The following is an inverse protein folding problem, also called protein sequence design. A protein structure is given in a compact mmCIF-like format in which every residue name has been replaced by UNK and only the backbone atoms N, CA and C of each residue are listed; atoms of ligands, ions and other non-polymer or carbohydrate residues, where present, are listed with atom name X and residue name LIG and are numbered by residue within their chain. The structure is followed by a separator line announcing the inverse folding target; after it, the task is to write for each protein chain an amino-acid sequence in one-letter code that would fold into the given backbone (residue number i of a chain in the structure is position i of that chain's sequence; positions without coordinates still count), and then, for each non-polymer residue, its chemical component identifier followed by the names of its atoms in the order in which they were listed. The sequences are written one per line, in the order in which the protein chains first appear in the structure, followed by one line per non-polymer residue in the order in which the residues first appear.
data_IF_683735624990
#
_entry.id   IF_683735624990
#
_cell.length_a   1.000
_cell.length_b   1.000
_cell.length_c   1.000
_cell.angle_alpha   90.00
_cell.angle_beta   90.00
_cell.angle_gamma   90.00
#
_symmetry.space_group_name_H-M   'P 1'
#
loop_
_entity.id
_entity.type
_entity.pdbx_description
1 polymer ?
#
# COMPACT_ATOMS: atom_id res chain seq x y z
N UNK A 1 -9.12 -15.19 43.61
CA UNK A 1 -8.76 -15.69 42.14
C UNK A 1 -9.13 -14.52 41.12
N UNK A 2 -8.59 -13.92 40.41
CA UNK A 2 -9.01 -13.04 38.95
C UNK A 2 -10.12 -13.74 38.27
N UNK A 3 -10.84 -13.35 37.57
CA UNK A 3 -11.69 -13.87 36.56
C UNK A 3 -11.61 -13.07 35.35
N UNK A 4 -10.96 -13.66 34.41
CA UNK A 4 -11.27 -13.04 33.27
C UNK A 4 -12.04 -13.74 32.12
N UNK A 5 -13.02 -12.87 31.44
CA UNK A 5 -13.79 -13.44 30.17
C UNK A 5 -14.45 -12.65 29.19
N UNK A 6 -14.20 -13.38 28.06
CA UNK A 6 -13.82 -13.35 26.75
C UNK A 6 -15.38 -13.05 26.52
N UNK A 7 -15.49 -11.93 26.25
CA UNK A 7 -17.43 -11.65 26.11
C UNK A 7 -17.37 -11.69 24.35
N UNK A 8 -18.17 -12.49 23.86
CA UNK A 8 -18.53 -12.38 22.02
C UNK A 8 -20.00 -11.75 22.24
N UNK A 9 -20.64 -10.67 21.33
CA UNK A 9 -21.34 -10.21 21.08
C UNK A 9 -21.34 -10.21 19.31
N UNK A 10 -22.65 -10.67 18.92
CA UNK A 10 -22.78 -10.90 17.59
C UNK A 10 -24.47 -10.66 17.49
N UNK A 11 -24.89 -9.79 16.05
CA UNK A 11 -26.27 -9.99 15.55
C UNK A 11 -26.50 -8.67 14.63
N UNK A 12 -27.17 -8.16 14.49
CA UNK A 12 -27.39 -6.68 13.74
C UNK A 12 -27.09 -5.39 14.37
N UNK A 13 -25.95 -5.10 13.29
CA UNK A 13 -25.92 -3.70 13.85
C UNK A 13 -26.64 -2.61 14.30
N UNK A 14 -26.89 -1.67 15.12
CA UNK A 14 -27.87 -0.97 15.47
C UNK A 14 -26.66 0.09 16.46
N UNK A 15 -27.13 1.23 16.22
CA UNK A 15 -26.64 2.49 17.28
C UNK A 15 -27.33 2.33 18.58
N UNK A 16 -26.12 2.85 19.85
CA UNK A 16 -25.78 2.55 20.80
C UNK A 16 -26.38 1.41 21.90
N UNK A 17 -25.81 -0.14 20.94
CA UNK A 17 -25.61 -1.02 21.41
C UNK A 17 -24.17 -1.39 22.41
N UNK A 18 -23.28 -0.37 21.49
CA UNK A 18 -21.78 -0.71 22.94
C UNK A 18 -21.98 -0.07 23.86
N UNK A 19 -22.62 0.86 23.50
CA UNK A 19 -23.07 1.64 25.29
C UNK A 19 -23.68 1.41 26.15
N UNK A 20 -24.93 0.88 25.45
CA UNK A 20 -25.55 -0.51 26.36
C UNK A 20 -24.71 -1.27 27.15
N UNK A 21 -23.81 -2.20 26.22
CA UNK A 21 -22.76 -3.41 26.87
C UNK A 21 -22.24 -2.54 27.91
N UNK A 22 -21.11 -2.00 27.46
CA UNK A 22 -20.03 -1.24 28.63
C UNK A 22 -20.84 -0.45 29.50
N UNK A 23 -21.89 0.30 29.26
CA UNK A 23 -22.68 0.62 30.68
C UNK A 23 -22.81 -0.44 31.73
N UNK A 24 -23.53 -1.63 31.04
CA UNK A 24 -23.49 -2.68 32.64
C UNK A 24 -22.05 -2.53 32.83
N UNK A 25 -21.18 -2.84 32.33
CA UNK A 25 -19.53 -3.51 32.51
C UNK A 25 -19.36 -2.33 33.69
N UNK A 26 -19.73 -0.94 33.50
CA UNK A 26 -18.94 0.33 34.17
C UNK A 26 -19.87 -0.12 35.12
N UNK A 27 -21.20 -0.41 35.91
CA UNK A 27 -22.09 -0.42 37.04
C UNK A 27 -21.46 -1.62 37.57
N UNK A 28 -20.83 -2.74 36.98
CA UNK A 28 -20.43 -4.00 37.44
C UNK A 28 -18.66 -3.87 38.10
N UNK A 29 -18.33 -2.43 37.96
CA UNK A 29 -16.91 -2.10 38.07
C UNK A 29 -15.95 -3.22 37.53
N UNK A 30 -16.40 -3.54 36.38
CA UNK A 30 -15.73 -4.40 35.09
C UNK A 30 -14.12 -3.72 34.90
N UNK A 31 -13.18 -4.51 34.64
CA UNK A 31 -11.94 -3.81 34.01
C UNK A 31 -12.11 -4.45 32.35
N UNK A 32 -11.44 -3.56 32.02
CA UNK A 32 -11.58 -3.74 30.31
C UNK A 32 -10.25 -4.09 30.12
N UNK A 33 -9.64 -5.26 29.53
CA UNK A 33 -8.20 -5.67 29.40
C UNK A 33 -8.19 -5.22 27.64
N UNK A 34 -9.18 -5.91 27.13
CA UNK A 34 -8.79 -5.84 25.37
C UNK A 34 -10.13 -5.21 24.70
N UNK A 35 -10.62 -5.13 23.87
CA UNK A 35 -11.84 -4.45 23.06
C UNK A 35 -11.93 -4.72 21.85
N UNK A 36 -12.35 -5.24 20.63
CA UNK A 36 -12.19 -5.22 19.53
C UNK A 36 -14.01 -5.39 18.92
N UNK A 37 -14.22 -4.15 17.79
CA UNK A 37 -15.73 -4.49 16.98
C UNK A 37 -15.29 -4.68 15.40
N UNK A 38 -16.09 -5.01 14.83
CA UNK A 38 -16.34 -5.20 13.34
C UNK A 38 -17.81 -5.52 12.99
N UNK A 39 -18.02 -4.78 11.98
CA UNK A 39 -19.04 -4.47 10.98
C UNK A 39 -18.66 -5.10 9.97
N UNK A 40 -19.56 -6.28 9.48
CA UNK A 40 -19.88 -6.56 7.49
C UNK A 40 -21.09 -6.60 7.68
N UNK A 41 -20.94 -5.76 6.76
CA UNK A 41 -22.93 -5.63 5.62
C UNK A 41 -23.57 -5.08 6.94
N UNK A 42 -24.52 -5.28 7.93
CA UNK A 42 -25.39 -5.28 8.85
C UNK A 42 -24.82 -6.25 10.19
N UNK A 43 -24.13 -6.90 9.75
CA UNK A 43 -23.71 -8.05 11.44
C UNK A 43 -22.46 -7.59 11.79
N UNK A 44 -22.84 -7.05 13.51
CA UNK A 44 -22.13 -6.42 14.08
C UNK A 44 -21.08 -7.63 14.82
N UNK A 45 -19.87 -7.76 14.85
CA UNK A 45 -18.75 -9.24 15.83
C UNK A 45 -18.09 -7.57 16.87
N UNK A 46 -18.68 -7.91 18.09
CA UNK A 46 -18.16 -7.38 19.12
C UNK A 46 -17.71 -8.29 20.20
N UNK A 47 -16.20 -8.09 20.29
CA UNK A 47 -15.46 -8.69 21.46
C UNK A 47 -14.89 -7.76 22.56
N UNK A 48 -14.81 -8.49 23.74
CA UNK A 48 -14.43 -7.54 25.33
C UNK A 48 -13.76 -8.36 26.22
N UNK A 49 -12.71 -8.21 26.28
CA UNK A 49 -11.98 -9.31 27.12
C UNK A 49 -11.96 -8.73 28.46
N UNK A 50 -12.83 -8.87 29.67
CA UNK A 50 -12.43 -8.43 30.67
C UNK A 50 -11.92 -9.25 31.89
N UNK A 51 -11.76 -8.23 32.88
CA UNK A 51 -10.94 -8.79 34.47
C UNK A 51 -12.70 -8.49 35.28
N UNK A 52 -13.27 -9.54 35.51
CA UNK A 52 -14.61 -9.12 36.60
C UNK A 52 -14.03 -9.26 37.91
N UNK A 53 -14.24 -8.17 38.97
CA UNK A 53 -13.91 -8.28 40.55
C UNK A 53 -14.61 -9.50 41.20
N UNK A 54 -13.40 -10.42 41.91
CA UNK A 54 -13.97 -11.29 42.58
C UNK A 54 -14.94 -11.57 43.96
N UNK A 55 -15.77 -10.52 43.92
CA UNK A 55 -16.87 -10.51 45.06
C UNK A 55 -18.06 -11.32 44.52
N UNK A 56 -19.10 -10.92 45.30
CA UNK A 56 -20.59 -11.79 44.82
C UNK A 56 -21.36 -11.02 43.61
N UNK A 57 -20.36 -10.35 43.11
CA UNK A 57 -21.38 -9.16 41.94
C UNK A 57 -20.44 -10.20 40.72
N UNK A 58 -19.72 -10.71 40.54
CA UNK A 58 -19.63 -11.57 39.09
C UNK A 58 -20.61 -12.24 38.58
N UNK A 59 -20.89 -12.87 38.89
CA UNK A 59 -22.34 -13.91 37.99
C UNK A 59 -23.29 -12.82 38.23
N UNK A 60 -24.13 -11.63 38.43
CA UNK A 60 -24.71 -10.26 38.64
C UNK A 60 -24.22 -9.99 37.03
N UNK A 61 -23.43 -9.38 36.85
CA UNK A 61 -22.74 -8.74 35.55
C UNK A 61 -22.96 -9.68 33.99
N UNK A 62 -22.67 -10.74 34.03
CA UNK A 62 -22.52 -11.97 33.12
C UNK A 62 -24.16 -11.62 33.22
N UNK A 63 -25.19 -12.01 34.02
CA UNK A 63 -26.69 -12.12 33.84
C UNK A 63 -27.00 -10.88 33.23
N UNK A 64 -26.51 -9.85 33.45
CA UNK A 64 -26.65 -8.38 32.97
C UNK A 64 -26.60 -8.24 31.81
N UNK A 65 -25.52 -8.32 31.46
CA UNK A 65 -24.80 -8.53 29.97
C UNK A 65 -25.83 -9.21 29.24
N UNK A 66 -26.36 -10.64 29.35
CA UNK A 66 -27.29 -11.58 29.02
C UNK A 66 -28.37 -11.13 28.66
N UNK A 67 -29.22 -10.26 29.60
CA UNK A 67 -30.38 -9.76 29.45
C UNK A 67 -30.20 -8.66 28.71
N UNK A 68 -29.32 -7.64 28.56
CA UNK A 68 -28.96 -6.38 27.81
C UNK A 68 -28.72 -6.84 26.30
N UNK A 69 -28.25 -8.32 25.85
CA UNK A 69 -27.70 -8.28 24.98
C UNK A 69 -29.36 -8.80 24.03
N UNK A 70 -30.16 -10.12 24.95
CA UNK A 70 -31.29 -10.36 24.77
C UNK A 70 -32.35 -9.02 24.25
N UNK A 71 -32.36 -8.00 25.12
CA UNK A 71 -33.30 -6.76 24.91
C UNK A 71 -33.09 -6.43 23.54
N UNK A 72 -31.65 -5.99 22.98
CA UNK A 72 -31.38 -5.64 21.71
C UNK A 72 -31.44 -6.48 20.85
N UNK A 73 -32.05 -7.90 20.77
CA UNK A 73 -31.91 -9.02 20.14
C UNK A 73 -30.35 -9.36 19.57
N UNK A 74 -29.68 -9.56 20.52
CA UNK A 74 -28.21 -10.21 20.02
C UNK A 74 -27.75 -10.73 20.79
N UNK A 75 -26.96 -11.65 20.38
CA UNK A 75 -26.57 -13.46 20.93
C UNK A 75 -24.64 -13.13 21.23
N UNK A 76 -25.02 -13.43 22.93
CA UNK A 76 -23.71 -13.29 23.48
C UNK A 76 -23.55 -14.79 24.19
N UNK A 77 -21.92 -14.85 23.99
CA UNK A 77 -21.16 -15.73 24.29
C UNK A 77 -20.04 -15.53 25.24
N UNK A 78 -19.80 -16.29 26.47
CA UNK A 78 -18.91 -16.10 27.37
C UNK A 78 -17.59 -17.42 27.25
N UNK A 79 -16.72 -17.14 27.39
CA UNK A 79 -15.39 -17.49 27.36
C UNK A 79 -14.65 -17.69 28.68
N UNK A 80 -14.47 -18.19 29.64
CA UNK A 80 -13.65 -18.10 30.38
C UNK A 80 -12.04 -17.96 29.92
N UNK A 81 -10.94 -17.34 30.17
CA UNK A 81 -9.73 -17.44 30.06
C UNK A 81 -8.55 -17.43 31.42
N UNK A 82 -8.11 -18.53 31.70
CA UNK A 82 -7.22 -18.42 32.45
C UNK A 82 -6.36 -17.76 32.87
N UNK A 83 -5.81 -17.45 34.21
CA UNK A 83 -4.16 -16.46 33.90
C UNK A 83 -3.04 -16.72 33.32
N UNK A 84 -3.09 -17.73 33.02
CA UNK A 84 -2.19 -18.11 32.08
C UNK A 84 -1.60 -18.34 30.90
N UNK A 85 -3.18 -18.28 30.16
CA UNK A 85 -3.38 -17.93 29.08
C UNK A 85 -3.54 -16.35 28.61
N UNK A 86 -3.68 -15.59 29.73
CA UNK A 86 -3.72 -14.49 29.60
C UNK A 86 -2.58 -14.07 29.50
N UNK A 87 -1.63 -14.12 30.46
CA UNK A 87 -0.35 -13.75 30.65
C UNK A 87 0.66 -13.95 29.51
N UNK A 88 0.59 -15.25 28.85
CA UNK A 88 0.67 -16.13 27.43
C UNK A 88 0.37 -15.21 26.50
N UNK A 89 -0.69 -14.76 26.73
CA UNK A 89 -1.00 -13.68 25.26
C UNK A 89 -0.46 -12.29 25.45
N UNK A 90 -0.47 -11.60 26.46
CA UNK A 90 0.22 -10.65 26.60
C UNK A 90 1.75 -10.48 26.49
N UNK A 91 2.28 -11.78 26.57
CA UNK A 91 3.58 -11.89 26.27
C UNK A 91 3.87 -12.24 24.95
N UNK A 92 3.10 -12.74 23.83
CA UNK A 92 3.28 -12.34 22.75
C UNK A 92 2.98 -11.13 22.08
N UNK A 93 2.21 -10.39 22.88
CA UNK A 93 2.63 -8.75 22.26
C UNK A 93 4.01 -8.30 21.84
N UNK A 94 3.88 -6.91 21.16
CA UNK A 94 5.50 -6.61 20.81
C UNK A 94 5.81 -7.07 19.49
N UNK A 95 5.50 -8.29 18.96
CA UNK A 95 5.81 -9.01 17.96
C UNK A 95 6.55 -7.94 16.59
N UNK A 96 6.95 -7.50 15.23
CA UNK A 96 6.78 -6.76 14.62
C UNK A 96 5.64 -6.66 13.23
N UNK A 97 4.90 -5.59 13.24
CA UNK A 97 3.81 -5.25 12.54
C UNK A 97 3.95 -5.56 10.92
N UNK A 98 3.51 -5.92 10.66
CA UNK A 98 3.76 -5.75 8.43
C UNK A 98 2.38 -5.83 8.05
N UNK A 99 2.14 -4.81 7.07
CA UNK A 99 0.50 -4.97 5.70
C UNK A 99 1.43 -5.46 4.68
N UNK A 100 0.33 -6.12 4.25
CA UNK A 100 0.33 -6.68 3.10
C UNK A 100 -1.19 -5.93 2.86
N UNK A 101 -0.82 -5.54 1.07
CA UNK A 101 -1.79 -4.35 0.96
C UNK A 101 -1.62 -5.11 -0.29
N UNK A 102 -3.07 -5.51 -1.12
CA UNK A 102 -3.36 -6.28 -2.37
C UNK A 102 -4.50 -5.44 -3.10
N UNK A 103 -3.93 -5.29 -4.39
CA UNK A 103 -5.07 -3.94 -4.97
C UNK A 103 -5.05 -5.04 -6.32
N UNK A 104 -6.42 -5.03 -6.59
CA UNK A 104 -7.46 -5.98 -8.01
C UNK A 104 -8.20 -5.03 -8.51
N UNK A 105 -8.89 -5.38 -9.84
CA UNK A 105 -9.98 -5.01 -10.27
C UNK A 105 -11.49 -5.81 -9.68
N UNK A 106 -11.25 -6.96 -8.88
CA UNK A 106 -12.33 -7.71 -8.26
C UNK A 106 -11.53 -8.72 -7.20
N UNK A 107 -11.62 -8.30 -5.75
CA UNK A 107 -11.37 -9.29 -5.27
C UNK A 107 -12.06 -10.53 -5.41
N UNK A 108 -11.10 -11.84 -4.83
CA UNK A 108 -11.23 -12.95 -5.51
C UNK A 108 -11.23 -13.92 -4.16
N UNK A 109 -11.60 -14.96 -3.67
CA UNK A 109 -11.38 -16.03 -2.67
C UNK A 109 -9.86 -16.62 -2.91
N UNK A 110 -9.34 -16.99 -4.27
CA UNK A 110 -8.27 -17.56 -4.70
C UNK A 110 -7.08 -16.61 -4.23
N UNK A 111 -7.10 -15.09 -4.51
CA UNK A 111 -6.38 -14.08 -4.31
C UNK A 111 -6.18 -14.07 -2.70
N UNK A 112 -6.89 -13.95 -1.93
CA UNK A 112 -6.95 -14.40 -0.83
C UNK A 112 -6.53 -15.08 0.08
N UNK A 113 -6.64 -16.65 -0.33
CA UNK A 113 -6.25 -17.76 -0.13
C UNK A 113 -4.60 -17.79 -0.64
N UNK A 114 -4.14 -17.27 -1.46
CA UNK A 114 -2.47 -17.74 -1.63
C UNK A 114 -2.35 -16.44 -1.01
N UNK A 115 -2.74 -14.89 -0.75
CA UNK A 115 -1.98 -14.51 0.32
C UNK A 115 -1.86 -14.67 1.62
N UNK A 116 -2.88 -15.06 2.26
CA UNK A 116 -2.97 -16.13 2.99
C UNK A 116 -1.85 -17.41 3.41
N UNK A 117 -2.00 -17.88 2.48
CA UNK A 117 -1.23 -19.34 2.33
C UNK A 117 0.51 -18.21 2.19
N UNK A 118 0.87 -17.78 1.78
CA UNK A 118 2.15 -17.45 1.90
C UNK A 118 2.38 -16.44 3.16
N UNK A 119 1.73 -15.77 3.58
CA UNK A 119 1.67 -14.79 5.31
C UNK A 119 1.64 -16.07 6.25
N UNK A 120 1.42 -17.48 6.07
CA UNK A 120 1.25 -18.57 7.06
C UNK A 120 2.17 -19.69 7.18
N UNK A 121 2.70 -19.81 5.78
CA UNK A 121 4.05 -20.76 5.74
C UNK A 121 5.32 -19.70 5.73
N UNK A 122 5.70 -18.34 6.33
CA UNK A 122 7.02 -17.82 6.51
C UNK A 122 6.40 -17.33 7.98
N UNK A 123 5.15 -18.15 8.90
CA UNK A 123 5.24 -17.46 10.13
C UNK A 123 4.80 -16.42 10.48
N UNK A 124 3.83 -15.57 9.53
CA UNK A 124 3.34 -14.38 10.02
C UNK A 124 1.54 -14.73 10.36
N UNK A 125 1.01 -14.37 11.32
CA UNK A 125 0.02 -14.39 11.59
C UNK A 125 -0.91 -13.40 11.37
N UNK A 126 -2.11 -13.04 10.31
CA UNK A 126 -3.29 -12.33 10.12
C UNK A 126 -3.92 -12.26 11.18
N UNK A 127 -3.89 -10.50 11.81
CA UNK A 127 -4.98 -10.10 12.94
C UNK A 127 -6.03 -9.06 12.26
N UNK A 128 -5.58 -8.77 11.47
CA UNK A 128 -6.68 -8.08 10.67
C UNK A 128 -6.85 -8.22 8.99
N UNK A 129 -7.82 -8.07 8.64
CA UNK A 129 -8.11 -7.97 7.54
C UNK A 129 -9.39 -6.98 6.69
N UNK A 130 -8.83 -5.85 6.16
CA UNK A 130 -9.88 -4.49 6.25
C UNK A 130 -9.67 -4.37 4.64
N UNK A 131 -11.05 -4.01 3.73
CA UNK A 131 -11.12 -3.40 2.58
C UNK A 131 -11.22 -2.45 2.55
N UNK A 132 -10.29 -1.65 2.14
CA UNK A 132 -10.23 -0.47 1.69
C UNK A 132 -10.54 0.46 0.49
N UNK A 133 -11.01 -0.30 -0.27
CA UNK A 133 -11.99 -0.12 -1.68
C UNK A 133 -13.75 0.46 -0.66
N UNK A 134 -14.09 1.01 -1.89
CA UNK A 134 -15.68 1.04 -1.40
C UNK A 134 -16.50 -0.17 -2.09
N UNK A 135 -17.66 -0.20 -1.68
CA UNK A 135 -18.12 -1.53 -2.20
C UNK A 135 -18.75 -1.02 -3.47
N UNK A 136 -18.66 -2.10 -4.28
CA UNK A 136 -18.82 -2.26 -6.00
C UNK A 136 -20.50 -3.14 -5.87
N UNK A 137 -21.64 -1.69 -6.83
CA UNK A 137 -22.55 -2.75 -7.43
C UNK A 137 -22.36 -4.15 -8.33
N UNK A 138 -23.15 -5.09 -7.74
CA UNK A 138 -22.89 -6.29 -8.62
C UNK A 138 -22.96 -6.46 -10.07
N UNK A 139 -23.47 -5.36 -10.66
CA UNK A 139 -23.52 -5.07 -12.26
C UNK A 139 -22.54 -4.10 -13.05
N UNK A 140 -21.57 -3.90 -11.92
CA UNK A 140 -20.31 -3.11 -12.26
C UNK A 140 -19.78 -4.20 -13.20
N UNK A 141 -18.93 -3.69 -14.44
CA UNK A 141 -17.95 -4.66 -14.72
C UNK A 141 -16.86 -4.57 -14.73
N UNK A 142 -16.43 -6.07 -14.95
CA UNK A 142 -15.30 -5.83 -13.77
C UNK A 142 -13.70 -5.54 -14.11
N UNK A 143 -13.87 -5.20 -15.08
CA UNK A 143 -12.57 -4.28 -15.58
C UNK A 143 -12.49 -2.65 -14.96
N UNK A 144 -13.76 -2.10 -14.51
CA UNK A 144 -13.86 -0.80 -14.01
C UNK A 144 -13.80 -0.75 -12.43
N UNK A 145 -14.09 -2.23 -11.80
CA UNK A 145 -13.55 -2.35 -10.41
C UNK A 145 -12.27 -2.38 -9.47
N UNK A 146 -12.31 -1.52 -8.61
CA UNK A 146 -11.26 -1.42 -8.16
C UNK A 146 -11.45 -2.33 -6.39
N UNK A 147 -10.62 -2.83 -6.17
CA UNK A 147 -10.43 -3.45 -4.86
C UNK A 147 -9.16 -3.20 -4.41
N UNK A 148 -9.11 -2.77 -3.27
CA UNK A 148 -8.08 -2.89 -2.07
C UNK A 148 -8.28 -3.46 -0.84
N UNK A 149 -7.60 -4.50 -0.37
CA UNK A 149 -7.34 -5.30 0.84
C UNK A 149 -6.39 -5.34 1.59
N UNK A 150 -6.19 -4.61 2.65
CA UNK A 150 -5.33 -4.58 3.63
C UNK A 150 -5.16 -5.83 4.84
N UNK A 151 -4.39 -6.53 4.57
CA UNK A 151 -3.86 -7.40 5.70
C UNK A 151 -2.80 -6.68 7.01
N UNK A 152 -3.86 -6.72 8.20
CA UNK A 152 -2.59 -6.74 9.42
C UNK A 152 -1.82 -7.58 9.84
N UNK A 153 -0.27 -7.75 9.61
CA UNK A 153 -0.13 -9.49 10.02
C UNK A 153 1.47 -9.11 11.20
N UNK A 154 1.16 -10.08 12.09
CA UNK A 154 1.88 -9.97 13.03
C UNK A 154 3.16 -10.99 12.78
N UNK A 155 4.26 -10.91 13.43
CA UNK A 155 5.74 -12.05 13.55
C UNK A 155 6.91 -11.63 12.79
N UNK A 156 7.82 -12.41 12.71
CA UNK A 156 8.88 -12.20 12.33
C UNK A 156 9.06 -13.12 10.91
N UNK A 157 9.18 -13.01 9.75
CA UNK A 157 9.08 -13.75 8.67
C UNK A 157 10.83 -14.46 8.46
N UNK A 158 10.65 -15.58 8.32
CA UNK A 158 11.52 -16.54 8.50
C UNK A 158 12.38 -16.25 7.35
N UNK A 159 12.73 -15.84 6.11
CA UNK A 159 12.72 -14.92 4.79
C UNK A 159 11.93 -14.34 4.03
N UNK A 160 12.41 -13.19 4.76
CA UNK A 160 12.01 -12.17 4.04
C UNK A 160 11.72 -11.58 2.59
N UNK A 161 13.14 -12.23 2.01
CA UNK A 161 13.22 -12.06 1.10
C UNK A 161 12.47 -13.01 0.24
N UNK A 162 12.63 -14.15 0.42
CA UNK A 162 11.84 -15.16 -0.30
C UNK A 162 10.71 -15.01 -0.28
N UNK A 163 10.06 -14.93 0.85
CA UNK A 163 8.94 -14.29 0.78
C UNK A 163 7.90 -12.92 0.06
N UNK A 164 8.89 -12.13 -0.40
CA UNK A 164 8.55 -11.11 -1.59
C UNK A 164 8.49 -11.92 -3.01
N UNK A 165 9.69 -12.31 -2.56
CA UNK A 165 9.74 -13.16 -4.13
C UNK A 165 8.53 -13.87 -4.33
N UNK A 166 8.28 -14.74 -3.69
CA UNK A 166 6.82 -15.49 -3.83
C UNK A 166 5.58 -14.64 -3.79
N UNK A 167 5.44 -13.15 -3.05
CA UNK A 167 3.94 -12.51 -3.30
C UNK A 167 4.43 -11.86 -4.66
N UNK A 168 5.56 -11.48 -5.36
CA UNK A 168 6.10 -10.91 -6.67
C UNK A 168 5.28 -12.23 -7.92
N UNK A 169 5.46 -13.39 -7.66
CA UNK A 169 5.33 -14.40 -8.36
C UNK A 169 3.76 -14.63 -8.52
N UNK A 170 3.18 -15.09 -7.32
CA UNK A 170 1.33 -14.73 -7.47
C UNK A 170 0.80 -13.61 -7.82
N UNK A 171 1.52 -12.34 -7.98
CA UNK A 171 0.89 -10.85 -8.22
C UNK A 171 1.29 -11.20 -9.82
N UNK A 172 2.13 -11.81 -9.83
CA UNK A 172 1.92 -11.95 -12.28
C UNK A 172 1.24 -12.76 -12.24
N UNK A 173 1.05 -14.25 -11.74
CA UNK A 173 0.22 -14.84 -11.98
C UNK A 173 -1.55 -14.51 -12.11
N UNK A 174 -1.76 -14.06 -11.17
CA UNK A 174 -3.26 -13.82 -10.76
C UNK A 174 -3.86 -12.13 -11.45
N UNK A 175 -2.53 -11.73 -11.98
CA UNK A 175 -2.89 -10.29 -12.24
C UNK A 175 -2.96 -8.87 -11.48
N UNK A 176 -2.92 -9.25 -10.23
CA UNK A 176 -2.49 -8.08 -9.50
C UNK A 176 -1.83 -7.60 -8.54
N UNK A 177 -1.75 -6.49 -7.63
CA UNK A 177 -0.78 -6.13 -7.31
C UNK A 177 -0.57 -5.94 -5.53
N UNK A 178 0.33 -6.78 -5.09
CA UNK A 178 0.69 -6.68 -3.70
C UNK A 178 1.65 -6.54 -3.08
N UNK A 179 1.71 -5.89 -2.21
CA UNK A 179 2.78 -4.85 -1.45
C UNK A 179 3.11 -5.16 0.37
N UNK A 180 4.00 -5.26 0.66
CA UNK A 180 4.58 -5.95 1.72
C UNK A 180 5.35 -5.00 2.60
N UNK A 181 5.09 -4.22 3.90
CA UNK A 181 5.60 -3.14 4.22
C UNK A 181 5.72 -3.86 6.02
N UNK A 182 6.76 -3.00 6.38
CA UNK A 182 6.58 -3.27 7.48
C UNK A 182 5.62 -1.95 8.67
N UNK A 183 4.64 -2.10 9.08
CA UNK A 183 4.06 -1.45 10.02
C UNK A 183 5.12 -0.81 11.18
N UNK A 184 5.80 0.55 10.54
CA UNK A 184 6.12 1.15 11.37
C UNK A 184 5.65 2.79 11.66
N UNK A 185 6.46 3.42 13.09
CA UNK A 185 5.77 4.73 13.42
C UNK A 185 6.33 5.97 12.03
N UNK A 186 7.15 5.16 11.05
CA UNK A 186 7.29 6.61 10.44
C UNK A 186 6.31 6.22 8.81
N UNK A 187 5.80 5.00 9.05
CA UNK A 187 4.95 5.00 8.10
C UNK A 187 3.76 5.96 8.06
N UNK A 188 3.12 6.70 8.70
CA UNK A 188 1.98 7.41 8.66
C UNK A 188 2.29 9.13 8.90
N UNK A 189 3.48 8.79 9.27
CA UNK A 189 4.43 10.81 9.62
C UNK A 189 4.77 10.98 8.44
N UNK A 190 5.18 10.38 7.01
CA UNK A 190 5.57 11.04 5.90
C UNK A 190 5.08 11.69 4.59
N UNK A 191 5.39 12.99 4.61
CA UNK A 191 4.82 14.04 4.25
C UNK A 191 5.49 14.34 2.73
N UNK A 192 6.52 13.90 2.26
CA UNK A 192 7.06 14.02 0.95
C UNK A 192 6.68 12.34 -0.40
N UNK A 193 6.14 12.41 -1.54
CA UNK A 193 5.80 11.28 -2.35
C UNK A 193 6.61 11.59 -3.30
N UNK A 194 8.14 10.25 -3.48
CA UNK A 194 8.76 10.88 -4.80
C UNK A 194 8.14 9.63 -5.59
N UNK A 195 8.76 9.78 -7.10
CA UNK A 195 7.98 9.21 -8.09
C UNK A 195 9.16 9.19 -8.98
N UNK A 196 9.71 8.20 -9.93
CA UNK A 196 9.85 8.32 -11.22
C UNK A 196 9.04 8.05 -12.23
N UNK A 197 9.80 8.98 -13.42
CA UNK A 197 8.95 8.78 -14.69
C UNK A 197 8.55 8.14 -15.34
N UNK A 198 9.42 7.74 -16.13
CA UNK A 198 9.60 6.60 -17.19
C UNK A 198 9.17 5.59 -16.63
N UNK A 199 8.20 4.44 -17.58
CA UNK A 199 7.69 3.70 -17.05
C UNK A 199 6.48 3.58 -15.78
N UNK A 200 6.51 4.43 -15.38
CA UNK A 200 6.29 4.84 -13.97
C UNK A 200 4.66 5.79 -13.49
N UNK A 201 5.39 6.81 -14.12
CA UNK A 201 4.02 8.52 -14.16
C UNK A 201 3.86 8.47 -15.62
N UNK A 202 4.59 7.85 -16.83
CA UNK A 202 3.79 7.62 -17.76
C UNK A 202 3.82 6.20 -18.59
N UNK A 203 3.29 5.78 -19.42
CA UNK A 203 3.42 4.76 -20.22
C UNK A 203 4.38 4.43 -21.35
N UNK A 204 5.16 5.22 -20.96
CA UNK A 204 6.30 5.39 -21.93
C UNK A 204 7.87 5.03 -21.57
N UNK A 205 9.32 5.10 -22.36
CA UNK A 205 10.09 5.70 -22.00
C UNK A 205 10.66 6.09 -23.03
N UNK A 206 11.03 7.36 -22.33
CA UNK A 206 11.00 8.70 -23.05
C UNK A 206 12.10 9.10 -23.98
N UNK A 207 13.71 8.34 -23.35
CA UNK A 207 14.60 8.01 -24.62
C UNK A 207 14.41 7.48 -25.66
N UNK A 208 13.24 6.02 -25.88
CA UNK A 208 12.60 5.35 -26.68
C UNK A 208 11.75 6.40 -27.78
N UNK A 209 11.06 7.07 -27.36
CA UNK A 209 10.06 7.80 -28.22
C UNK A 209 11.15 8.96 -29.11
N UNK A 210 12.34 9.63 -28.28
CA UNK A 210 13.03 10.29 -28.85
C UNK A 210 13.95 9.36 -29.72
N UNK A 211 14.51 8.56 -29.70
CA UNK A 211 15.04 7.26 -30.73
C UNK A 211 14.06 7.10 -32.22
N UNK A 212 12.73 6.76 -31.83
CA UNK A 212 11.83 6.32 -32.96
C UNK A 212 11.86 7.48 -33.98
N UNK A 213 11.77 8.82 -33.10
CA UNK A 213 11.65 10.36 -33.85
C UNK A 213 13.03 10.69 -34.60
N UNK A 214 14.13 10.00 -33.93
CA UNK A 214 15.55 9.97 -34.77
C UNK A 214 15.84 9.32 -35.63
N UNK A 215 15.06 7.83 -35.71
CA UNK A 215 15.06 7.42 -36.68
C UNK A 215 16.03 6.04 -36.07
N UNK A 216 16.79 6.38 -35.37
CA UNK A 216 17.86 5.22 -34.44
C UNK A 216 16.90 4.81 -33.25
N UNK A 217 15.71 4.21 -33.05
CA UNK A 217 14.98 3.02 -32.08
C UNK A 217 15.96 2.02 -32.15
N UNK A 218 15.99 0.82 -33.72
CA UNK A 218 16.99 0.01 -33.48
C UNK A 218 18.32 0.14 -32.55
N UNK A 219 18.56 0.55 -32.76
CA UNK A 219 20.54 0.96 -32.40
C UNK A 219 20.20 1.19 -31.13
N UNK A 220 19.02 1.79 -29.80
CA UNK A 220 19.17 2.08 -28.68
C UNK A 220 17.99 0.98 -27.88
N UNK A 221 17.42 -0.19 -28.97
CA UNK A 221 17.05 -1.10 -28.36
C UNK A 221 17.98 -2.28 -27.78
N UNK A 222 19.05 -2.23 -29.23
CA UNK A 222 20.06 -3.39 -28.87
C UNK A 222 20.94 -2.79 -27.75
N UNK A 223 21.52 -1.48 -27.40
CA UNK A 223 22.13 -1.02 -25.93
C UNK A 223 21.31 -1.36 -25.40
N UNK A 224 19.66 -1.06 -25.33
CA UNK A 224 19.44 -1.48 -23.91
C UNK A 224 19.45 -2.84 -23.99
N UNK A 225 19.50 -3.83 -24.87
CA UNK A 225 19.42 -5.35 -24.22
C UNK A 225 20.74 -5.99 -23.79
N UNK A 226 21.79 -4.91 -23.96
CA UNK A 226 23.57 -5.57 -23.48
C UNK A 226 22.97 -4.92 -22.18
N UNK A 227 22.79 -3.82 -22.32
CA UNK A 227 22.90 -3.03 -20.25
C UNK A 227 21.82 -3.99 -19.51
N UNK A 228 20.84 -4.63 -20.21
CA UNK A 228 20.26 -5.64 -19.36
C UNK A 228 21.13 -7.23 -19.26
N UNK A 229 21.87 -7.38 -20.15
CA UNK A 229 22.75 -8.66 -20.18
C UNK A 229 23.54 -8.19 -18.94
N UNK A 230 24.02 -7.27 -18.28
CA UNK A 230 24.96 -6.85 -17.42
C UNK A 230 26.19 -6.49 -18.29
N UNK A 231 26.10 -6.53 -19.83
CA UNK A 231 27.73 -5.68 -20.59
C UNK A 231 27.75 -4.42 -20.70
N UNK A 232 26.93 -3.50 -20.39
CA UNK A 232 27.18 -2.13 -20.17
C UNK A 232 26.43 -1.75 -18.60
N UNK A 233 27.41 -0.71 -17.77
CA UNK A 233 26.43 -0.17 -16.74
C UNK A 233 25.76 0.94 -17.14
N UNK A 234 24.66 1.10 -16.09
CA UNK A 234 23.68 2.45 -16.12
C UNK A 234 24.41 3.47 -17.37
N UNK A 235 25.38 4.21 -16.66
CA UNK A 235 26.14 5.37 -16.73
C UNK A 235 26.35 5.48 -18.56
N UNK A 236 26.92 3.91 -18.76
CA UNK A 236 27.69 3.93 -19.93
C UNK A 236 26.57 3.54 -21.03
N UNK A 237 25.56 3.06 -20.95
CA UNK A 237 24.42 2.38 -21.78
C UNK A 237 23.84 3.55 -21.42
N UNK A 238 24.07 4.63 -21.16
CA UNK A 238 22.69 5.94 -20.97
C UNK A 238 23.46 6.86 -21.90
N UNK A 239 24.45 7.24 -21.77
CA UNK A 239 25.32 8.10 -22.72
C UNK A 239 25.87 7.28 -24.08
N UNK A 240 25.73 6.34 -24.40
CA UNK A 240 25.65 5.43 -25.82
C UNK A 240 24.48 5.92 -26.37
N UNK A 241 23.30 5.67 -25.68
CA UNK A 241 21.67 6.05 -25.93
C UNK A 241 21.69 7.28 -26.51
N UNK A 242 22.23 8.01 -25.58
CA UNK A 242 21.99 9.78 -25.74
C UNK A 242 22.76 9.88 -26.85
N UNK A 243 23.78 9.83 -27.06
CA UNK A 243 24.95 10.01 -28.27
C UNK A 243 24.27 10.18 -29.96
N UNK A 244 23.61 9.02 -29.73
CA UNK A 244 22.22 8.65 -31.20
C UNK A 244 21.65 9.77 -31.28
N UNK A 245 20.95 10.52 -30.39
CA UNK A 245 19.95 11.49 -30.27
C UNK A 245 20.65 12.83 -31.11
N UNK A 246 21.82 12.90 -30.76
CA UNK A 246 22.22 13.96 -31.80
C UNK A 246 22.11 14.28 -32.67
N UNK A 247 21.77 15.93 -33.28
CA UNK A 247 20.98 16.20 -34.32
C UNK A 247 19.32 16.47 -34.45
N UNK A 248 18.97 15.61 -33.21
CA UNK A 248 17.74 15.52 -33.41
C UNK A 248 16.93 17.24 -33.10
N UNK A 249 15.80 17.45 -33.70
CA UNK A 249 15.31 19.05 -33.53
C UNK A 249 14.45 19.36 -32.45
N UNK A 250 14.61 19.95 -31.71
CA UNK A 250 13.83 20.33 -30.20
C UNK A 250 12.59 20.65 -30.83
N UNK A 251 11.97 20.89 -31.77
CA UNK A 251 10.83 21.12 -32.04
C UNK A 251 9.76 19.78 -31.87
N UNK A 252 10.50 18.62 -32.18
CA UNK A 252 10.13 17.02 -31.75
C UNK A 252 9.87 17.10 -30.40
N UNK A 253 10.46 17.38 -29.27
CA UNK A 253 10.16 17.49 -28.11
C UNK A 253 8.63 17.51 -27.84
N UNK A 254 7.98 18.69 -28.26
CA UNK A 254 6.90 18.91 -27.94
C UNK A 254 5.92 18.29 -28.23
N UNK A 255 5.99 17.85 -29.70
CA UNK A 255 5.05 17.10 -29.54
C UNK A 255 4.72 15.12 -29.35
N UNK A 256 6.43 15.13 -29.02
CA UNK A 256 6.59 13.73 -28.15
C UNK A 256 5.74 13.85 -26.65
N UNK A 257 6.33 15.12 -26.18
CA UNK A 257 5.50 15.56 -24.93
C UNK A 257 4.00 15.56 -25.03
N UNK A 258 3.36 15.60 -25.83
CA UNK A 258 2.00 16.05 -25.84
C UNK A 258 1.34 14.39 -26.62
N UNK A 259 2.25 13.69 -27.00
CA UNK A 259 1.78 12.05 -27.02
C UNK A 259 1.67 11.18 -25.93
N UNK A 260 2.75 11.50 -24.96
CA UNK A 260 2.83 10.72 -23.64
C UNK A 260 1.18 10.31 -22.85
N UNK A 261 1.05 9.06 -22.94
CA UNK A 261 0.35 8.96 -21.66
C UNK A 261 0.55 8.86 -20.29
N UNK A 262 -0.33 9.08 -19.73
CA UNK A 262 -0.29 9.21 -17.83
C UNK A 262 -0.51 7.84 -17.63
N UNK A 263 0.18 7.55 -16.80
CA UNK A 263 -0.46 5.93 -16.16
C UNK A 263 -1.53 6.08 -15.46
N UNK A 264 -2.76 5.20 -15.43
CA UNK A 264 -4.05 5.13 -15.05
C UNK A 264 -4.12 5.56 -13.33
N UNK A 265 -5.10 6.84 -13.10
CA UNK A 265 -4.88 7.13 -11.62
C UNK A 265 -4.20 7.65 -11.16
N UNK A 266 -3.04 8.64 -12.35
CA UNK A 266 -1.51 8.90 -11.93
C UNK A 266 -2.47 10.66 -11.19
N UNK A 267 -3.27 11.49 -12.20
CA UNK A 267 -4.07 12.38 -11.73
C UNK A 267 -4.82 12.35 -10.42
N UNK A 268 -5.29 11.31 -10.00
CA UNK A 268 -6.37 11.33 -9.05
C UNK A 268 -5.41 11.17 -7.81
N UNK A 269 -4.24 10.66 -7.65
CA UNK A 269 -3.17 10.17 -7.07
C UNK A 269 -2.75 11.64 -6.26
N UNK A 270 -2.22 12.41 -7.32
CA UNK A 270 -1.85 13.81 -7.41
C UNK A 270 -2.75 14.86 -6.59
N UNK A 271 -3.75 14.63 -7.13
CA UNK A 271 -5.06 15.34 -6.47
C UNK A 271 -4.89 15.10 -5.02
N UNK A 272 -4.86 13.90 -4.37
CA UNK A 272 -5.39 13.11 -3.48
C UNK A 272 -3.81 13.85 -2.52
N UNK A 273 -3.03 13.44 -2.99
CA UNK A 273 -1.73 13.04 -2.16
C UNK A 273 -1.46 15.16 -1.76
N UNK A 274 -1.80 16.22 -2.81
CA UNK A 274 -2.27 17.10 -2.34
C UNK A 274 -3.48 17.46 -1.09
N UNK A 275 -4.20 17.01 -1.49
CA UNK A 275 -5.43 17.41 -0.61
C UNK A 275 -4.77 17.18 0.65
N UNK A 276 -3.85 15.60 0.81
CA UNK A 276 -3.21 15.46 2.17
C UNK A 276 -2.60 15.81 2.83
N UNK A 277 -1.66 16.96 1.83
CA UNK A 277 -0.57 18.03 2.56
C UNK A 277 0.95 17.30 2.17
N UNK A 278 0.84 16.56 0.99
CA UNK A 278 2.04 15.74 0.71
C UNK A 278 2.75 17.21 -0.16
N UNK A 279 4.17 16.81 -0.11
CA UNK A 279 5.16 17.27 -0.90
C UNK A 279 5.07 15.95 -2.20
N UNK A 280 5.22 16.39 -2.83
CA UNK A 280 5.88 15.63 -4.38
C UNK A 280 6.86 16.39 -5.39
N UNK A 281 7.91 14.85 -5.74
CA UNK A 281 8.75 15.40 -6.56
C UNK A 281 8.79 14.18 -7.14
N UNK A 282 9.26 14.38 -8.36
CA UNK A 282 9.91 13.83 -9.51
C UNK A 282 11.64 13.43 -9.72
N UNK A 283 11.71 12.34 -9.23
CA UNK A 283 13.09 12.03 -9.33
C UNK A 283 13.50 10.92 -10.51
N UNK A 284 14.01 11.50 -11.36
CA UNK A 284 14.21 10.69 -12.57
C UNK A 284 15.66 10.68 -13.43
N UNK A 285 16.17 9.61 -14.06
CA UNK A 285 17.24 9.35 -14.77
C UNK A 285 17.04 9.68 -16.57
N UNK A 286 15.59 10.64 -16.70
CA UNK A 286 14.56 11.47 -17.84
C UNK A 286 15.19 12.39 -18.13
N UNK A 287 14.60 12.83 -19.01
CA UNK A 287 15.00 14.55 -19.29
C UNK A 287 13.98 15.69 -18.30
N UNK A 288 14.64 16.60 -17.86
CA UNK A 288 13.97 18.06 -17.47
C UNK A 288 12.75 18.65 -17.41
N UNK A 289 12.65 18.68 -19.84
CA UNK A 289 11.81 18.86 -20.73
C UNK A 289 10.83 18.65 -20.21
N UNK A 290 10.29 17.23 -20.34
CA UNK A 290 9.25 15.93 -20.40
C UNK A 290 8.75 16.20 -18.56
N UNK A 291 9.88 15.91 -17.47
CA UNK A 291 9.50 16.16 -16.38
C UNK A 291 8.55 17.23 -15.71
N UNK A 292 8.98 18.51 -15.98
CA UNK A 292 7.95 19.72 -16.37
C UNK A 292 7.15 20.05 -17.28
N UNK A 293 6.63 18.87 -17.94
CA UNK A 293 5.19 19.23 -18.42
C UNK A 293 4.21 18.43 -17.47
N UNK A 294 5.10 17.45 -17.30
CA UNK A 294 4.39 16.39 -16.24
C UNK A 294 4.10 17.43 -14.68
N UNK A 295 5.23 17.84 -14.16
CA UNK A 295 4.92 18.71 -12.93
C UNK A 295 3.74 19.90 -13.24
N UNK A 296 3.73 20.95 -14.55
CA UNK A 296 2.51 21.61 -14.82
C UNK A 296 1.74 20.87 -14.88
N UNK A 297 1.29 19.78 -15.50
CA UNK A 297 -0.08 18.92 -15.21
C UNK A 297 -0.48 18.45 -14.00
N UNK A 298 0.68 17.64 -13.26
CA UNK A 298 0.22 17.07 -12.57
C UNK A 298 0.02 18.31 -10.75
N UNK A 299 0.42 19.27 -10.94
CA UNK A 299 0.56 20.22 -9.92
C UNK A 299 1.98 19.27 -8.81
N UNK A 300 3.12 18.67 -9.79
CA UNK A 300 4.11 18.32 -8.30
C UNK A 300 5.22 19.62 -7.93
N UNK A 301 5.65 19.48 -6.82
CA UNK A 301 6.24 20.74 -6.13
C UNK A 301 7.68 20.94 -6.72
N UNK A 302 8.66 19.07 -6.84
CA UNK A 302 9.66 19.17 -7.29
C UNK A 302 10.48 18.38 -8.22
N UNK A 303 11.10 18.77 -9.36
CA UNK A 303 11.56 17.90 -10.69
C UNK A 303 13.08 18.46 -10.06
N UNK A 304 13.86 16.58 -10.41
CA UNK A 304 14.80 16.35 -9.99
C UNK A 304 15.26 15.76 -11.83
N UNK A 305 16.39 15.99 -12.49
CA UNK A 305 15.87 14.85 -13.73
C UNK A 305 17.01 15.41 -14.40
N UNK A 306 17.79 14.88 -15.42
CA UNK A 306 19.13 15.34 -16.00
C UNK A 306 18.61 16.47 -17.52
N UNK A 307 19.42 17.30 -17.85
CA UNK A 307 18.92 18.13 -18.77
C UNK A 307 19.98 18.00 -20.15
N UNK A 308 18.47 18.19 -21.03
CA UNK A 308 19.31 18.05 -22.47
C UNK A 308 19.83 18.70 -23.11
N UNK A 309 21.48 19.14 -23.31
CA UNK A 309 22.24 20.03 -24.40
C UNK A 309 21.68 20.14 -25.52
N UNK A 310 20.97 21.91 -25.58
CA UNK A 310 20.50 21.86 -26.91
C UNK A 310 21.34 23.27 -27.66
N UNK A 311 22.01 23.18 -28.33
CA UNK A 311 22.38 23.92 -29.56
C UNK A 311 21.76 23.81 -31.05
N UNK A 312 21.71 25.80 -31.24
CA UNK A 312 20.99 26.22 -32.57
C UNK A 312 20.11 24.97 -32.83
N UNK A 313 19.07 24.88 -31.95
CA UNK A 313 18.11 24.12 -31.83
C UNK A 313 17.71 22.83 -32.24
N UNK A 314 18.69 22.10 -31.70
CA UNK A 314 19.30 20.57 -31.93
C UNK A 314 20.06 20.05 -30.94
N UNK A 315 19.56 18.73 -30.64
CA UNK A 315 20.21 17.90 -29.25
C UNK A 315 21.36 18.22 -29.72
N UNK A 316 22.41 18.16 -28.99
CA UNK A 316 23.60 18.12 -29.27
C UNK A 316 24.26 15.83 -28.79
N UNK A 317 23.24 15.51 -27.94
CA UNK A 317 23.92 14.09 -27.43
C UNK A 317 24.67 13.58 -26.18
N UNK A 318 24.35 14.86 -25.48
CA UNK A 318 25.12 15.43 -24.00
C UNK A 318 24.09 16.24 -22.89
N UNK A 319 24.22 15.76 -22.27
CA UNK A 319 23.44 16.55 -20.76
C UNK A 319 24.33 17.89 -20.16
N UNK A 320 23.47 18.87 -19.71
CA UNK A 320 23.91 19.75 -19.13
C UNK A 320 24.39 18.99 -17.85
N UNK A 321 25.49 19.49 -17.32
CA UNK A 321 26.03 18.79 -15.91
C UNK A 321 24.93 19.90 -15.19
N UNK A 322 23.83 19.61 -14.39
CA UNK A 322 23.64 20.61 -13.06
C UNK A 322 23.69 19.92 -12.23
N UNK A 323 25.02 20.01 -11.19
CA UNK A 323 25.40 20.05 -9.85
C UNK A 323 25.33 18.65 -9.52
N UNK A 324 26.78 18.78 -9.10
CA UNK A 324 27.65 17.65 -8.49
C UNK A 324 26.38 16.76 -7.17
N UNK A 325 25.35 16.12 -7.42
CA UNK A 325 24.34 15.39 -6.35
C UNK A 325 24.57 14.39 -5.54
N UNK A 326 25.29 13.78 -7.20
CA UNK A 326 25.20 12.41 -7.27
C UNK A 326 26.36 11.83 -7.38
N UNK A 327 27.76 12.75 -7.09
CA UNK A 327 29.09 11.73 -6.98
C UNK A 327 29.83 12.00 -6.09
N UNK A 328 29.07 11.81 -4.86
CA UNK A 328 29.93 11.56 -2.99
C UNK A 328 28.85 10.56 -2.47
N UNK A 329 28.95 9.34 -3.39
CA UNK A 329 29.29 7.90 -2.62
C UNK A 329 30.17 7.68 -3.16
N UNK A 330 31.73 7.95 -2.59
CA UNK A 330 32.62 6.88 -2.04
C UNK A 330 32.80 6.31 -0.54
#
# INVERSE_FOLDING_TARGET
MREIVLINITGEDRPGLTAAITGVLAQGGVNILDIGQAVIHDTLSFGILVEIPSNEQSSSVLKDILFTAYKLDQQVRFTPVSEQDYQQWVAGQGKKRHIVTLLTRKVTAEQLQRVSSITAKYGLNIDHIDRLSGRMPLDMPADQGKGCIEFSVRGEAADPQALRAEFLSVAQELNVDIAFQEDSLFRRNRRLAVFDMDSTLIEAEVIDELAKAAGVGDRVAEITERAMAGELDFRASFKERLALLKGLDVNVLDAIGASLRLTEGAETLFAELKRLGYKTAILSGGFTYFAKQLQAKLGIDYVFANELEVVDGKVTGCLLYTSDAADEED
#
